data_IF_045199448736
#
_entry.id   IF_045199448736
#
_cell.length_a   1.000
_cell.length_b   1.000
_cell.length_c   1.000
_cell.angle_alpha   90.00
_cell.angle_beta   90.00
_cell.angle_gamma   90.00
#
_symmetry.space_group_name_H-M   'P 1'
#
loop_
_entity.id
_entity.type
_entity.pdbx_description
1 polymer ?
#
# COMPACT_ATOMS: atom_id res chain seq x y z
N UNK A 1 -4.94 7.75 12.66
CA UNK A 1 -3.97 9.28 12.87
C UNK A 1 -4.94 10.25 11.35
N UNK A 2 -4.84 9.74 10.17
CA UNK A 2 -4.69 10.87 9.07
C UNK A 2 -6.78 11.22 9.20
N UNK A 3 -7.44 10.62 9.50
CA UNK A 3 -8.85 10.22 9.07
C UNK A 3 -8.92 11.15 10.76
N UNK A 4 -8.59 11.18 11.57
CA UNK A 4 -8.72 12.07 12.87
C UNK A 4 -8.47 13.52 12.41
N UNK A 5 -6.86 13.64 11.75
CA UNK A 5 -6.79 15.02 11.38
C UNK A 5 -7.35 15.73 10.17
N UNK A 6 -7.45 15.07 9.22
CA UNK A 6 -9.01 15.12 8.23
C UNK A 6 -10.47 15.56 9.04
N UNK A 7 -10.95 15.48 10.08
CA UNK A 7 -11.45 15.35 10.90
C UNK A 7 -13.01 14.12 10.10
N UNK A 8 -12.34 13.22 10.06
CA UNK A 8 -13.40 11.97 9.33
C UNK A 8 -13.36 11.23 10.21
N UNK A 9 -14.96 10.47 10.57
CA UNK A 9 -15.14 9.28 11.19
C UNK A 9 -13.80 8.02 11.15
N UNK A 10 -13.39 7.65 12.47
CA UNK A 10 -12.83 6.58 11.98
C UNK A 10 -13.72 5.05 12.17
N UNK A 11 -14.29 4.06 11.14
CA UNK A 11 -15.20 2.91 11.00
C UNK A 11 -14.41 1.90 10.64
N UNK A 12 -14.25 0.87 12.02
CA UNK A 12 -13.56 -0.03 11.76
C UNK A 12 -14.08 -1.26 11.21
N UNK A 13 -15.43 -0.92 10.62
CA UNK A 13 -15.98 -1.74 9.60
C UNK A 13 -15.53 -1.89 8.01
N UNK A 14 -15.06 -0.78 7.86
CA UNK A 14 -13.85 -0.58 6.45
C UNK A 14 -12.92 -1.34 6.58
N UNK A 15 -11.99 -1.77 7.87
CA UNK A 15 -11.53 -2.36 7.87
C UNK A 15 -10.98 -3.93 8.01
N UNK A 16 -10.57 -3.90 6.57
CA UNK A 16 -10.61 -5.52 6.39
C UNK A 16 -9.22 -6.14 6.18
N UNK A 17 -9.07 -7.40 6.72
CA UNK A 17 -8.00 -8.63 7.16
C UNK A 17 -7.76 -8.91 5.60
N UNK A 18 -6.42 -8.27 5.03
CA UNK A 18 -6.09 -9.35 3.76
C UNK A 18 -4.89 -8.21 3.28
N UNK A 19 -3.66 -9.97 3.31
CA UNK A 19 -2.45 -9.08 2.84
C UNK A 19 -2.00 -9.78 1.50
N UNK A 20 -2.87 -10.52 1.01
CA UNK A 20 -1.91 -11.12 -0.69
C UNK A 20 -3.52 -11.11 -1.33
N UNK A 21 -2.33 -11.15 -2.48
CA UNK A 21 -3.75 -11.45 -3.87
C UNK A 21 -4.91 -11.91 -3.96
N UNK A 22 -4.66 -13.15 -3.65
CA UNK A 22 -5.93 -14.23 -4.06
C UNK A 22 -6.78 -13.56 -2.95
N UNK A 23 -6.37 -13.72 -1.70
CA UNK A 23 -7.77 -13.41 -0.53
C UNK A 23 -8.29 -11.45 -1.46
N UNK A 24 -7.84 -10.71 -1.58
CA UNK A 24 -8.05 -9.62 -1.94
C UNK A 24 -9.15 -9.62 -3.30
N UNK A 25 -8.84 -10.60 -4.00
CA UNK A 25 -9.21 -10.88 -5.31
C UNK A 25 -10.76 -12.02 -4.83
N UNK A 26 -11.08 -12.54 -3.53
CA UNK A 26 -11.59 -13.36 -3.20
C UNK A 26 -12.80 -12.29 -2.52
N UNK A 27 -12.35 -11.71 -1.84
CA UNK A 27 -12.92 -10.70 -0.55
C UNK A 27 -13.62 -9.53 -1.42
N UNK A 28 -12.74 -9.25 -1.87
CA UNK A 28 -13.12 -7.07 -2.78
C UNK A 28 -14.30 -7.94 -3.46
N UNK A 29 -14.89 -8.81 -4.11
CA UNK A 29 -16.44 -8.75 -4.94
C UNK A 29 -17.58 -8.30 -3.96
N UNK A 30 -17.66 -9.10 -2.73
CA UNK A 30 -18.45 -9.28 -1.36
C UNK A 30 -18.78 -7.25 -1.01
N UNK A 31 -16.85 -6.49 -0.64
CA UNK A 31 -17.41 -5.41 -0.55
C UNK A 31 -18.11 -4.31 -1.44
N UNK A 32 -17.55 -4.88 -2.47
CA UNK A 32 -18.33 -4.48 -4.33
C UNK A 32 -20.08 -4.21 -4.50
N UNK A 33 -20.41 -5.64 -3.75
CA UNK A 33 -22.46 -5.81 -4.32
C UNK A 33 -22.56 -5.02 -2.38
N UNK A 34 -22.47 -4.28 -1.39
CA UNK A 34 -22.62 -3.70 -0.72
C UNK A 34 -23.44 -2.33 -1.12
N UNK A 35 -24.84 -2.03 -0.56
CA UNK A 35 -25.35 -0.89 -0.98
C UNK A 35 -23.95 0.51 -0.32
N UNK A 36 -23.15 0.76 0.71
CA UNK A 36 -22.30 1.29 1.41
C UNK A 36 -21.20 1.28 0.64
N UNK A 37 -20.77 0.78 -0.23
CA UNK A 37 -19.62 0.28 -0.97
C UNK A 37 -18.39 1.43 -0.95
N UNK A 38 -17.42 1.20 -0.60
CA UNK A 38 -16.32 2.55 -0.94
C UNK A 38 -16.05 2.80 -1.96
N UNK A 39 -15.97 4.01 -2.24
CA UNK A 39 -15.20 4.36 -3.97
C UNK A 39 -13.77 4.25 -3.84
N UNK A 40 -13.44 3.85 -2.78
CA UNK A 40 -11.45 3.84 -2.62
C UNK A 40 -11.20 3.02 -1.79
N UNK A 41 -9.86 1.98 -2.37
CA UNK A 41 -9.24 1.01 -1.23
C UNK A 41 -7.86 1.73 -1.65
N UNK A 42 -7.26 1.99 -0.01
CA UNK A 42 -5.65 1.75 0.51
C UNK A 42 -5.28 0.45 0.97
N UNK A 43 -4.66 -0.45 0.05
CA UNK A 43 -4.17 -1.57 0.22
C UNK A 43 -2.65 -2.02 1.38
N UNK A 44 -2.46 -2.50 2.12
CA UNK A 44 -1.45 -2.68 2.74
C UNK A 44 -0.02 -3.32 1.96
N UNK A 45 -0.12 -3.44 1.18
CA UNK A 45 1.04 -3.61 -0.05
C UNK A 45 0.32 -4.06 -1.56
N UNK A 46 1.09 -3.72 -2.46
CA UNK A 46 0.91 -3.80 -4.03
C UNK A 46 0.38 -4.98 -4.36
N UNK A 47 0.63 -6.22 -4.19
CA UNK A 47 0.35 -7.62 -4.32
C UNK A 47 -1.41 -7.49 -3.69
N UNK A 48 -1.62 -7.20 -2.97
CA UNK A 48 -2.75 -6.76 -2.64
C UNK A 48 -3.78 -6.03 -3.02
N UNK A 49 -3.14 -4.58 -3.05
CA UNK A 49 -3.95 -3.59 -4.30
C UNK A 49 -4.18 -4.02 -5.59
N UNK A 50 -3.15 -4.88 -6.53
CA UNK A 50 -3.41 -5.34 -7.50
C UNK A 50 -4.78 -6.37 -7.51
N UNK A 51 -4.69 -7.77 -6.55
CA UNK A 51 -5.69 -8.58 -6.61
C UNK A 51 -7.25 -7.49 -6.52
N UNK A 52 -7.12 -6.11 -5.69
CA UNK A 52 -8.64 -5.54 -5.81
C UNK A 52 -8.62 -4.77 -7.25
N UNK A 53 -7.71 -4.42 -7.72
CA UNK A 53 -7.45 -4.57 -9.26
C UNK A 53 -8.08 -5.40 -10.14
N UNK A 54 -7.84 -6.40 -9.75
CA UNK A 54 -8.82 -7.08 -10.43
C UNK A 54 -9.85 -7.45 -10.76
N UNK A 55 -10.47 -7.70 -9.32
CA UNK A 55 -11.64 -8.02 -8.63
C UNK A 55 -12.34 -7.00 -9.38
N UNK A 56 -12.20 -5.59 -9.22
CA UNK A 56 -12.97 -4.44 -9.53
C UNK A 56 -13.11 -4.44 -10.31
N UNK A 57 -12.29 -4.83 -11.71
CA UNK A 57 -12.32 -5.07 -13.24
C UNK A 57 -13.14 -6.04 -13.67
N UNK A 58 -13.27 -7.26 -13.11
CA UNK A 58 -13.94 -8.32 -13.10
C UNK A 58 -15.48 -8.52 -12.73
N UNK A 59 -15.97 -7.43 -12.03
CA UNK A 59 -17.21 -7.20 -11.59
C UNK A 59 -17.68 -5.97 -12.68
N UNK A 60 -16.92 -4.97 -13.58
CA UNK A 60 -17.15 -4.32 -14.54
C UNK A 60 -17.12 -3.09 -14.32
N UNK A 61 -16.39 -2.67 -13.34
CA UNK A 61 -16.10 -1.28 -12.46
C UNK A 61 -14.85 -0.39 -13.15
N UNK A 62 -14.44 0.31 -13.33
CA UNK A 62 -13.98 1.38 -14.00
C UNK A 62 -12.73 1.36 -12.91
N UNK A 63 -11.13 1.57 -12.92
CA UNK A 63 -10.40 2.06 -12.32
C UNK A 63 -9.58 3.41 -13.25
N UNK A 64 -9.63 4.92 -12.74
CA UNK A 64 -9.93 5.10 -11.42
C UNK A 64 -10.90 5.48 -11.17
N UNK A 65 -12.34 5.40 -12.44
CA UNK A 65 -13.38 6.55 -12.22
C UNK A 65 -14.48 5.78 -10.96
N UNK A 66 -14.81 4.76 -11.35
CA UNK A 66 -15.74 4.59 -9.91
C UNK A 66 -14.89 3.87 -8.73
N UNK A 67 -13.72 3.29 -9.10
CA UNK A 67 -12.91 2.80 -7.79
C UNK A 67 -11.36 3.38 -7.88
N UNK A 68 -11.31 3.94 -6.83
CA UNK A 68 -9.89 4.71 -7.00
C UNK A 68 -8.73 3.37 -6.09
N UNK A 69 -7.84 3.36 -6.57
CA UNK A 69 -6.56 2.41 -5.62
C UNK A 69 -5.47 2.72 -5.24
N UNK A 70 -5.01 2.46 -4.10
CA UNK A 70 -3.36 2.81 -3.47
C UNK A 70 -2.95 1.65 -3.07
N UNK A 71 -1.70 1.51 -3.44
CA UNK A 71 -1.06 0.25 -2.50
C UNK A 71 0.30 0.73 -2.11
N UNK A 72 0.78 -0.17 -1.35
CA UNK A 72 2.37 0.77 -0.46
C UNK A 72 3.56 -0.77 -1.21
N UNK A 73 4.68 -0.07 -1.61
CA UNK A 73 5.66 -0.84 -2.17
C UNK A 73 6.79 0.10 -2.36
N UNK A 74 5.89 0.08 -4.19
CA UNK A 74 6.74 0.29 -5.10
C UNK A 74 7.39 -0.50 -6.21
N UNK A 75 6.75 -1.33 -5.79
CA UNK A 75 7.49 -2.60 -6.56
C UNK A 75 7.63 -3.28 -7.84
N UNK A 76 8.04 -3.74 -8.78
CA UNK A 76 7.76 -3.75 -10.16
C UNK A 76 6.64 -4.08 -10.77
N UNK A 77 5.77 -4.86 -9.91
CA UNK A 77 4.43 -4.80 -9.83
C UNK A 77 3.65 -3.58 -10.30
N UNK A 78 4.04 -3.06 -9.43
CA UNK A 78 2.99 -1.32 -9.76
C UNK A 78 3.05 -1.04 -10.92
N UNK A 79 3.81 -0.85 -12.40
CA UNK A 79 4.06 -0.64 -13.20
C UNK A 79 3.74 -1.60 -14.30
N UNK A 80 3.44 -2.82 -13.62
CA UNK A 80 3.03 -4.11 -14.80
C UNK A 80 2.28 -4.27 -14.68
N UNK A 81 1.13 -3.52 -13.95
CA UNK A 81 -0.49 -3.94 -14.23
C UNK A 81 -1.06 -2.24 -14.88
N UNK A 82 -2.30 -2.83 -15.53
CA UNK A 82 -2.82 -1.46 -16.42
C UNK A 82 -4.44 -1.32 -15.30
N UNK A 83 -4.68 0.11 -15.13
CA UNK A 83 -3.90 0.99 -15.18
C UNK A 83 -2.54 0.93 -13.89
N UNK A 84 -1.42 1.38 -14.39
CA UNK A 84 -0.31 1.15 -13.70
C UNK A 84 -0.68 1.99 -11.77
N UNK A 85 -0.36 1.17 -10.90
CA UNK A 85 -0.95 1.28 -9.72
C UNK A 85 0.01 2.65 -8.75
N UNK A 86 -1.15 3.97 -8.52
CA UNK A 86 -0.85 4.29 -7.26
C UNK A 86 -0.33 3.79 -6.21
N UNK A 87 0.93 4.25 -5.30
CA UNK A 87 1.67 3.26 -4.33
C UNK A 87 2.29 4.12 -3.17
N UNK A 88 3.00 3.83 -2.38
CA UNK A 88 3.50 4.58 -1.52
C UNK A 88 5.28 3.95 -1.77
N UNK A 89 6.28 4.78 -2.19
CA UNK A 89 7.45 4.26 -2.22
C UNK A 89 8.27 3.94 -0.62
N UNK A 90 8.71 2.84 -0.54
CA UNK A 90 9.17 2.53 0.65
C UNK A 90 10.91 3.23 0.65
N UNK A 91 11.41 3.16 -0.80
CA UNK A 91 12.48 3.27 -0.64
C UNK A 91 13.19 2.02 -0.42
N UNK A 92 12.88 0.40 -0.75
CA UNK A 92 13.50 -0.81 -0.13
C UNK A 92 15.06 -0.91 -0.60
N UNK A 93 15.82 -0.09 -1.25
CA UNK A 93 17.00 0.13 -1.87
C UNK A 93 18.03 0.71 -0.49
N UNK A 94 17.20 1.90 -0.22
CA UNK A 94 17.82 2.99 0.55
C UNK A 94 17.76 2.34 2.12
N UNK A 95 16.35 1.65 2.87
CA UNK A 95 15.90 0.57 3.96
C UNK A 95 17.18 -0.25 3.60
N UNK A 96 17.55 -1.08 2.73
CA UNK A 96 18.74 -2.18 2.68
C UNK A 96 19.76 -2.01 2.86
N UNK A 97 20.32 -0.77 2.32
CA UNK A 97 21.93 0.21 2.45
C UNK A 97 21.93 0.28 4.15
N UNK A 98 21.23 1.09 4.72
CA UNK A 98 20.82 1.55 5.72
C UNK A 98 21.26 0.27 6.89
N UNK A 99 20.23 -0.25 6.59
CA UNK A 99 20.13 -1.51 7.07
C UNK A 99 21.83 -2.21 7.78
N UNK A 100 22.09 -3.07 6.70
CA UNK A 100 23.58 -3.23 6.12
C UNK A 100 24.90 -2.59 6.73
N UNK A 101 24.74 -1.10 6.83
CA UNK A 101 25.58 0.11 6.94
C UNK A 101 25.55 -0.27 8.67
N UNK A 102 24.29 -0.12 9.44
CA UNK A 102 24.44 -0.17 10.91
C UNK A 102 24.61 -1.53 11.60
N UNK A 103 24.62 -2.71 10.80
CA UNK A 103 25.08 -3.70 10.94
C UNK A 103 26.64 -4.10 10.99
N UNK A 104 26.88 -3.65 10.02
CA UNK A 104 28.29 -3.59 9.81
C UNK A 104 29.32 -2.67 10.97
N UNK A 105 28.95 -1.19 10.84
CA UNK A 105 29.31 -0.44 12.17
C UNK A 105 29.11 -0.87 13.59
N UNK A 106 27.91 -1.95 14.13
CA UNK A 106 27.78 -2.86 14.78
C UNK A 106 28.99 -3.69 15.35
N UNK A 107 29.33 -4.23 14.68
CA UNK A 107 30.19 -5.84 14.08
C UNK A 107 31.63 -5.09 14.20
N UNK A 108 32.11 -3.87 13.30
CA UNK A 108 33.10 -3.16 13.79
C UNK A 108 33.24 -2.53 14.94
N UNK A 109 32.40 -2.60 15.75
CA UNK A 109 32.59 -1.79 17.59
C UNK A 109 32.18 -0.40 17.44
N UNK A 110 31.90 0.30 16.10
CA UNK A 110 31.51 1.60 15.95
C UNK A 110 30.41 1.97 16.49
N UNK A 111 29.80 1.33 16.41
CA UNK A 111 28.02 1.56 17.51
C UNK A 111 27.96 0.21 18.47
N UNK A 112 27.11 0.64 19.26
CA UNK A 112 27.18 -0.57 20.77
C UNK A 112 25.95 -1.66 20.01
N UNK A 113 26.59 -2.58 20.00
CA UNK A 113 25.78 -3.72 19.63
C UNK A 113 24.25 -4.77 20.69
N UNK A 114 24.52 -3.49 22.26
CA UNK A 114 23.34 -3.92 23.31
C UNK A 114 22.40 -2.88 23.15
N UNK A 115 22.75 -1.77 21.84
CA UNK A 115 21.71 -0.41 21.61
C UNK A 115 20.85 -0.74 20.61
N UNK A 116 19.62 -0.48 20.29
CA UNK A 116 18.89 -0.58 19.37
C UNK A 116 19.34 1.09 18.73
N UNK A 117 19.35 1.31 17.10
CA UNK A 117 19.61 2.26 16.61
C UNK A 117 18.27 2.57 15.63
N UNK A 118 17.59 3.27 15.09
CA UNK A 118 16.63 3.67 14.94
C UNK A 118 16.83 4.78 13.63
N UNK A 119 16.96 4.78 12.55
CA UNK A 119 17.08 5.66 11.55
C UNK A 119 15.56 4.98 10.64
N UNK A 120 14.93 6.58 10.08
CA UNK A 120 13.86 6.78 9.51
C UNK A 120 14.45 6.93 7.89
N UNK A 121 13.70 6.23 6.76
CA UNK A 121 13.95 6.50 5.55
C UNK A 121 11.99 7.00 5.07
N UNK A 122 12.15 8.17 5.32
CA UNK A 122 10.84 9.17 4.89
C UNK A 122 10.36 7.94 3.46
N UNK A 123 8.93 7.69 3.48
CA UNK A 123 7.94 7.15 2.43
C UNK A 123 7.64 8.35 1.11
N UNK A 124 7.53 7.90 0.01
CA UNK A 124 6.65 9.15 -0.76
C UNK A 124 5.60 8.30 -1.62
N UNK A 125 4.56 9.10 -2.02
CA UNK A 125 3.46 8.57 -2.54
C UNK A 125 3.88 8.52 -4.38
N UNK A 126 3.75 7.84 -4.72
CA UNK A 126 3.62 7.77 -6.31
C UNK A 126 2.46 7.59 -6.87
N UNK A 127 2.01 8.64 -7.76
CA UNK A 127 0.82 8.76 -8.01
C UNK A 127 0.91 8.18 -9.55
N UNK A 128 -0.05 7.44 -9.97
CA UNK A 128 -0.38 6.74 -10.86
C UNK A 128 -2.12 6.61 -11.79
N UNK A 129 -2.01 5.89 -12.79
CA UNK A 129 -3.32 5.30 -13.04
C UNK A 129 -4.88 4.78 -12.40
N UNK A 130 -4.46 4.30 -11.22
CA UNK A 130 -5.59 3.54 -10.37
C UNK A 130 -5.94 4.92 -9.12
N UNK A 131 -5.55 5.91 -9.46
CA UNK A 131 -5.98 6.83 -8.62
C UNK A 131 -6.77 8.26 -9.17
N UNK A 132 -7.86 9.04 -9.04
CA UNK A 132 -8.44 10.32 -9.49
C UNK A 132 -7.37 11.28 -9.74
N UNK A 133 -7.04 11.78 -10.64
CA UNK A 133 -6.31 13.22 -10.62
C UNK A 133 -7.32 14.57 -9.94
N UNK A 134 -7.11 15.04 -8.91
CA UNK A 134 -7.92 16.22 -8.60
C UNK A 134 -7.71 17.51 -10.07
#
# INVERSE_FOLDING_TARGET
DALLRAHLPVDDSIVVFCDNRMDAERITPEILAREDRPDAFFAINDDTAIGILYAVKHVGLRVPDDISICGFTNGNRAIACDPMLTTVDQHGMKLGKQAVSILIDQIEGILPMDKAVKKIVKTQLVIRGTTRKK
#
